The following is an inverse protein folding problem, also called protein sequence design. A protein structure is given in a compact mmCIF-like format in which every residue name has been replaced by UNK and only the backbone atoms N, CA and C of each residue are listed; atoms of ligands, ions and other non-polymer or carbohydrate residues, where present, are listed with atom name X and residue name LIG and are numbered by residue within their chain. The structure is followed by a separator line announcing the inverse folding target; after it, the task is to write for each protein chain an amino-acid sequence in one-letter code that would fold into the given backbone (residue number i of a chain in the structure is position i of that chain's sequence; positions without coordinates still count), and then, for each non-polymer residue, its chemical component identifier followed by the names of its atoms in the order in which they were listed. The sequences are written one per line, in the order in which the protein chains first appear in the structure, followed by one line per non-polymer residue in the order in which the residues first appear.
data_IF_117441697034
#
_entry.id   IF_117441697034
#
_cell.length_a   1.000
_cell.length_b   1.000
_cell.length_c   1.000
_cell.angle_alpha   90.00
_cell.angle_beta   90.00
_cell.angle_gamma   90.00
#
_symmetry.space_group_name_H-M   'P 1'
#
loop_
_entity.id
_entity.type
_entity.pdbx_description
1 polymer ?
#
# COMPACT_ATOMS: atom_id res chain seq x y z
N UNK A 1 -35.20 -13.70 -1.60
CA UNK A 1 -34.71 -11.64 -1.03
C UNK A 1 -33.46 -11.94 -1.33
N UNK A 2 -32.73 -10.98 -1.93
CA UNK A 2 -31.36 -10.51 -1.54
C UNK A 2 -30.92 -10.35 -0.29
N UNK A 3 -29.87 -10.45 0.49
CA UNK A 3 -29.18 -9.93 1.59
C UNK A 3 -27.57 -9.43 2.24
N UNK A 4 -27.54 -8.96 2.81
CA UNK A 4 -25.93 -8.69 2.94
C UNK A 4 -25.42 -9.19 4.37
N UNK A 5 -24.87 -9.95 4.05
CA UNK A 5 -24.21 -10.92 5.37
C UNK A 5 -22.54 -11.30 5.82
N UNK A 6 -22.31 -11.31 6.63
CA UNK A 6 -20.98 -11.58 7.18
C UNK A 6 -20.59 -12.80 6.38
N UNK A 7 -19.46 -12.41 5.57
CA UNK A 7 -18.37 -13.62 4.96
C UNK A 7 -17.87 -14.61 6.25
N UNK A 8 -18.39 -15.90 5.79
CA UNK A 8 -18.32 -17.27 6.17
C UNK A 8 -16.81 -18.17 5.69
N UNK A 9 -16.34 -19.00 6.07
CA UNK A 9 -15.06 -19.79 5.00
C UNK A 9 -16.27 -20.64 4.36
N UNK A 10 -17.72 -20.87 4.91
CA UNK A 10 -18.03 -21.53 3.49
C UNK A 10 -18.25 -20.38 2.32
N UNK A 11 -18.11 -19.67 2.34
CA UNK A 11 -18.15 -18.75 1.21
C UNK A 11 -17.31 -18.90 0.16
N UNK A 12 -15.44 -18.68 0.67
CA UNK A 12 -14.74 -19.00 0.07
C UNK A 12 -14.36 -19.17 -1.49
N UNK A 13 -15.25 -20.48 -1.73
CA UNK A 13 -15.14 -20.92 -3.28
C UNK A 13 -15.90 -19.60 -3.95
N UNK A 14 -17.32 -19.35 -3.70
CA UNK A 14 -18.02 -18.59 -4.67
C UNK A 14 -17.18 -16.92 -4.46
N UNK A 15 -16.93 -16.77 -3.83
CA UNK A 15 -16.04 -15.44 -3.48
C UNK A 15 -14.45 -15.27 -4.52
N UNK A 16 -13.85 -16.42 -4.23
CA UNK A 16 -12.65 -16.93 -5.20
C UNK A 16 -12.98 -16.79 -6.71
N UNK A 17 -14.51 -17.35 -7.24
CA UNK A 17 -14.82 -17.68 -8.58
C UNK A 17 -14.98 -16.09 -8.89
N UNK A 18 -15.98 -15.46 -8.35
CA UNK A 18 -16.45 -13.61 -8.21
C UNK A 18 -14.70 -13.19 -8.44
N UNK A 19 -13.62 -13.03 -7.12
CA UNK A 19 -11.94 -12.47 -7.98
C UNK A 19 -11.74 -12.86 -8.96
N UNK A 20 -11.64 -14.08 -8.89
CA UNK A 20 -10.90 -14.42 -10.61
C UNK A 20 -12.04 -14.07 -11.79
N UNK A 21 -13.00 -13.61 -11.97
CA UNK A 21 -14.28 -13.18 -12.65
C UNK A 21 -14.07 -11.20 -12.81
N UNK A 22 -13.71 -11.01 -11.71
CA UNK A 22 -13.47 -9.50 -11.53
C UNK A 22 -12.48 -8.72 -12.23
N UNK A 23 -11.06 -9.51 -11.67
CA UNK A 23 -10.11 -8.97 -11.55
C UNK A 23 -9.00 -9.91 -12.94
N UNK A 24 -9.52 -10.79 -13.83
CA UNK A 24 -8.91 -12.10 -14.22
C UNK A 24 -9.62 -11.91 -16.10
N UNK A 25 -10.36 -11.48 -15.99
CA UNK A 25 -11.42 -11.58 -17.07
C UNK A 25 -10.58 -11.29 -18.54
N UNK A 26 -9.57 -10.45 -18.66
CA UNK A 26 -8.78 -9.93 -19.80
C UNK A 26 -7.66 -10.64 -20.25
N UNK A 27 -7.88 -12.19 -19.74
CA UNK A 27 -6.78 -13.07 -20.82
C UNK A 27 -5.60 -13.28 -19.94
N UNK A 28 -5.45 -12.80 -18.71
CA UNK A 28 -4.37 -12.77 -17.57
C UNK A 28 -4.23 -14.10 -16.66
N UNK A 29 -3.34 -14.70 -16.67
CA UNK A 29 -3.51 -16.05 -15.73
C UNK A 29 -3.74 -15.81 -14.38
N UNK A 30 -5.06 -16.54 -14.17
CA UNK A 30 -5.60 -16.52 -12.83
C UNK A 30 -4.60 -17.05 -11.92
N UNK A 31 -4.71 -16.88 -10.54
CA UNK A 31 -3.83 -17.74 -9.94
C UNK A 31 -4.90 -18.97 -9.58
N UNK A 32 -4.55 -20.32 -8.86
CA UNK A 32 -5.02 -21.56 -8.76
C UNK A 32 -5.96 -21.21 -7.42
N UNK A 33 -7.25 -21.62 -7.83
CA UNK A 33 -8.59 -21.67 -6.77
C UNK A 33 -7.73 -21.87 -5.14
N UNK A 34 -6.75 -23.04 -5.30
CA UNK A 34 -6.91 -23.22 -3.84
C UNK A 34 -5.50 -22.49 -3.15
N UNK A 35 -4.79 -21.46 -4.19
CA UNK A 35 -3.75 -20.59 -3.47
C UNK A 35 -4.78 -19.56 -2.78
N UNK A 36 -5.94 -18.72 -3.66
CA UNK A 36 -6.17 -17.91 -3.85
C UNK A 36 -7.52 -18.54 -2.11
N UNK A 37 -7.89 -19.30 -2.22
CA UNK A 37 -8.77 -20.19 -0.84
C UNK A 37 -7.73 -20.00 0.58
N UNK A 38 -6.73 -20.40 0.52
CA UNK A 38 -5.61 -20.10 1.62
C UNK A 38 -5.73 -19.05 1.59
N UNK A 39 -5.35 -17.91 0.60
CA UNK A 39 -4.99 -16.35 0.71
C UNK A 39 -6.39 -15.79 1.65
N UNK A 40 -7.33 -16.63 0.98
CA UNK A 40 -8.76 -15.73 1.45
C UNK A 40 -9.22 -15.73 3.05
N UNK A 41 -8.85 -17.25 3.13
CA UNK A 41 -8.65 -17.80 4.20
C UNK A 41 -7.84 -17.51 5.65
N UNK A 42 -6.72 -17.20 5.30
CA UNK A 42 -5.32 -16.25 6.08
C UNK A 42 -5.85 -14.58 6.21
N UNK A 43 -6.38 -14.11 5.27
CA UNK A 43 -6.34 -12.58 5.33
C UNK A 43 -7.82 -12.46 6.41
N UNK A 44 -8.68 -12.88 6.15
CA UNK A 44 -10.20 -12.57 6.97
C UNK A 44 -10.35 -13.35 7.95
N UNK A 45 -10.24 -14.52 8.01
CA UNK A 45 -10.13 -15.36 9.86
C UNK A 45 -8.98 -15.65 10.62
N UNK A 46 -7.72 -15.42 10.12
CA UNK A 46 -6.57 -15.30 11.36
C UNK A 46 -5.59 -14.08 10.81
N UNK A 47 -6.34 -13.06 10.74
CA UNK A 47 -5.59 -12.13 11.43
C UNK A 47 -5.55 -11.49 12.61
N UNK A 48 -4.54 -11.05 13.22
CA UNK A 48 -4.04 -10.72 14.81
C UNK A 48 -5.68 -10.12 15.21
N UNK A 49 -6.07 -9.59 14.31
CA UNK A 49 -7.22 -8.32 14.89
C UNK A 49 -8.73 -9.01 14.94
N UNK A 50 -8.99 -10.36 14.49
CA UNK A 50 -10.13 -11.19 14.00
C UNK A 50 -10.67 -12.26 15.32
N UNK A 51 -9.52 -11.80 16.72
CA UNK A 51 -10.09 -12.90 17.55
C UNK A 51 -10.57 -12.32 18.91
N UNK A 52 -11.13 -11.19 18.87
CA UNK A 52 -11.45 -10.49 19.58
C UNK A 52 -12.78 -10.58 20.25
N UNK A 53 -14.10 -11.65 19.28
CA UNK A 53 -14.78 -12.35 19.79
C UNK A 53 -15.96 -11.55 20.46
N UNK A 54 -16.05 -10.21 20.20
CA UNK A 54 -17.31 -9.33 21.11
C UNK A 54 -18.59 -8.95 20.01
N UNK A 55 -19.61 -9.02 20.57
CA UNK A 55 -20.57 -8.60 19.76
C UNK A 55 -20.81 -7.92 18.79
N UNK A 56 -19.69 -6.91 18.90
CA UNK A 56 -19.47 -5.61 17.95
C UNK A 56 -18.16 -6.13 16.82
N UNK A 57 -17.97 -7.41 16.42
CA UNK A 57 -17.24 -7.57 15.36
C UNK A 57 -17.02 -6.75 13.96
N UNK A 58 -16.06 -6.53 13.55
CA UNK A 58 -16.28 -6.03 12.21
C UNK A 58 -15.84 -6.78 11.19
N UNK A 59 -16.91 -7.34 10.77
CA UNK A 59 -16.56 -8.45 9.32
C UNK A 59 -16.81 -8.15 7.95
N UNK A 60 -15.96 -8.64 7.28
CA UNK A 60 -16.31 -8.63 6.02
C UNK A 60 -17.44 -9.44 5.25
N UNK A 61 -18.09 -8.57 4.47
CA UNK A 61 -19.26 -8.60 4.28
C UNK A 61 -19.58 -9.42 2.46
N UNK A 62 -20.57 -10.38 2.38
CA UNK A 62 -21.29 -10.49 1.03
C UNK A 62 -22.05 -10.13 0.68
N UNK A 63 -22.59 -9.98 -0.58
CA UNK A 63 -24.26 -9.34 -0.96
C UNK A 63 -24.84 -10.95 -1.43
N UNK A 64 -25.78 -11.80 -0.98
CA UNK A 64 -25.97 -12.85 -1.61
C UNK A 64 -27.60 -12.56 -2.31
N UNK A 65 -28.03 -13.43 -3.49
CA UNK A 65 -28.92 -13.40 -3.83
C UNK A 65 -30.16 -13.99 -3.72
N UNK A 66 -31.40 -14.47 -3.95
CA UNK A 66 -32.36 -14.69 -3.86
C UNK A 66 -32.20 -16.50 -3.43
N UNK A 67 -31.09 -17.10 -4.67
CA UNK A 67 -30.76 -18.06 -5.25
C UNK A 67 -29.76 -18.48 -4.60
N UNK A 68 -28.91 -17.94 -3.66
CA UNK A 68 -28.41 -18.28 -2.62
C UNK A 68 -26.85 -17.80 -3.48
N UNK A 69 -26.56 -17.22 -4.69
CA UNK A 69 -25.25 -16.89 -5.53
C UNK A 69 -24.84 -15.36 -4.80
N UNK A 70 -23.17 -15.62 -4.33
CA UNK A 70 -22.35 -14.67 -4.41
C UNK A 70 -22.23 -13.90 -5.33
N UNK A 71 -22.86 -12.45 -5.65
CA UNK A 71 -22.28 -11.40 -6.45
C UNK A 71 -21.98 -10.30 -6.39
N UNK A 72 -21.68 -10.38 -4.72
CA UNK A 72 -20.87 -9.01 -4.00
C UNK A 72 -19.90 -9.47 -2.88
N UNK A 73 -18.76 -8.67 -2.71
CA UNK A 73 -18.05 -8.78 -1.43
C UNK A 73 -17.22 -7.97 -1.48
N UNK A 74 -17.38 -7.48 0.13
CA UNK A 74 -16.52 -6.37 0.19
C UNK A 74 -15.29 -7.23 1.46
N UNK A 75 -14.05 -7.23 1.54
CA UNK A 75 -13.08 -7.66 2.08
C UNK A 75 -12.84 -6.50 3.58
N UNK A 76 -12.54 -6.75 4.65
CA UNK A 76 -12.78 -6.03 6.15
C UNK A 76 -11.70 -6.73 6.59
N UNK A 77 -10.35 -5.76 6.83
CA UNK A 77 -9.49 -5.68 8.00
C UNK A 77 -9.83 -5.22 8.91
N UNK A 78 -9.84 -5.29 10.56
CA UNK A 78 -9.93 -4.19 11.30
C UNK A 78 -8.65 -3.91 11.81
N UNK A 79 -8.49 -2.56 12.50
CA UNK A 79 -7.05 -2.12 12.94
C UNK A 79 -7.54 -1.02 14.00
N UNK A 80 -6.06 -0.97 14.37
CA UNK A 80 -6.39 -0.54 15.78
C UNK A 80 -5.88 0.81 15.30
N UNK A 81 -6.31 1.93 15.64
CA UNK A 81 -5.04 3.28 15.52
C UNK A 81 -5.46 3.98 16.64
N UNK A 82 -4.48 5.28 17.01
CA UNK A 82 -5.15 5.89 17.91
C UNK A 82 -5.00 7.49 17.22
N UNK A 83 -5.91 8.18 18.28
CA UNK A 83 -6.41 9.47 17.78
C UNK A 83 -6.18 10.49 19.03
N UNK A 84 -4.78 11.10 18.70
CA UNK A 84 -4.41 11.95 20.00
C UNK A 84 -4.08 10.69 20.83
N UNK A 85 -3.29 9.77 20.91
CA UNK A 85 -2.79 8.48 22.41
C UNK A 85 -4.20 8.05 22.79
N UNK A 86 -5.68 8.50 22.47
CA UNK A 86 -7.13 7.61 22.39
C UNK A 86 -7.12 6.39 21.13
N UNK A 87 -6.93 5.14 21.61
CA UNK A 87 -7.62 4.26 20.90
C UNK A 87 -9.24 4.67 20.32
N UNK A 88 -8.72 4.08 19.05
CA UNK A 88 -9.89 4.17 17.87
C UNK A 88 -10.47 2.78 17.08
N UNK A 89 -11.34 2.55 16.71
CA UNK A 89 -11.59 1.05 16.06
C UNK A 89 -11.21 1.54 14.23
N UNK A 90 -10.38 1.28 13.25
CA UNK A 90 -10.16 1.06 12.14
C UNK A 90 -11.12 0.24 11.27
N UNK A 91 -11.50 0.32 10.15
CA UNK A 91 -12.32 -1.18 9.17
C UNK A 91 -11.21 -0.70 8.04
N UNK A 92 -10.25 -1.23 7.75
CA UNK A 92 -9.47 -1.16 5.98
C UNK A 92 -10.39 -2.22 5.24
N UNK A 93 -11.25 -1.31 4.43
CA UNK A 93 -11.64 -2.07 2.96
C UNK A 93 -10.56 -2.68 1.81
N UNK A 94 -11.05 -3.60 1.51
CA UNK A 94 -10.18 -4.57 0.56
C UNK A 94 -11.05 -5.45 -0.30
N UNK A 95 -10.77 -5.19 -1.67
CA UNK A 95 -11.53 -6.71 -2.65
C UNK A 95 -12.45 -6.10 -2.91
N UNK A 96 -13.29 -4.54 -2.82
CA UNK A 96 -14.46 -4.30 -2.97
C UNK A 96 -15.01 -4.96 -4.34
N UNK A 97 -15.36 -5.92 -4.65
CA UNK A 97 -15.82 -6.68 -5.85
C UNK A 97 -17.54 -6.69 -5.77
N UNK A 98 -17.51 -6.63 -7.53
CA UNK A 98 -19.40 -6.69 -7.78
C UNK A 98 -19.16 -7.54 -8.63
N UNK A 99 -20.16 -8.39 -9.14
CA UNK A 99 -20.28 -9.33 -10.69
C UNK A 99 -20.31 -8.48 -11.26
N UNK A 100 -19.96 -8.15 -12.88
CA UNK A 100 -20.00 -7.64 -13.98
C UNK A 100 -21.81 -7.58 -14.03
N UNK A 101 -22.98 -6.80 -14.42
CA UNK A 101 -24.29 -6.51 -14.33
C UNK A 101 -24.70 -5.95 -14.55
N UNK A 102 -25.96 -5.46 -14.90
CA UNK A 102 -27.29 -4.91 -14.81
C UNK A 102 -27.69 -4.61 -12.99
N UNK A 103 -27.73 -5.23 -12.49
CA UNK A 103 -27.88 -5.89 -11.18
C UNK A 103 -27.06 -4.95 -9.95
N UNK A 104 -25.69 -5.46 -10.32
CA UNK A 104 -24.45 -4.97 -9.59
C UNK A 104 -23.92 -3.95 -8.99
N UNK A 105 -24.94 -2.53 -9.48
CA UNK A 105 -24.35 -1.15 -8.95
C UNK A 105 -24.89 -1.24 -7.48
N UNK A 106 -26.25 -1.69 -7.66
CA UNK A 106 -27.29 -1.66 -6.22
C UNK A 106 -26.53 -2.27 -5.19
N UNK A 107 -25.90 -3.93 -5.80
CA UNK A 107 -25.38 -4.67 -4.49
C UNK A 107 -23.87 -3.74 -4.07
N UNK A 108 -23.20 -2.92 -4.82
CA UNK A 108 -22.23 -2.61 -4.39
C UNK A 108 -22.32 -1.27 -3.76
N UNK A 109 -23.63 -0.56 -3.51
CA UNK A 109 -24.21 0.87 -2.79
C UNK A 109 -24.76 0.22 -1.74
N UNK A 110 -25.20 -1.15 -1.61
CA UNK A 110 -25.70 -1.64 -0.36
C UNK A 110 -24.66 -2.29 0.24
N UNK A 111 -23.61 -2.99 -0.09
CA UNK A 111 -22.20 -3.01 0.80
C UNK A 111 -21.69 -2.25 1.58
N UNK A 112 -21.28 -0.86 0.42
CA UNK A 112 -20.98 0.21 1.09
C UNK A 112 -21.77 0.71 1.94
N UNK A 113 -22.94 0.57 2.23
CA UNK A 113 -23.68 1.72 3.13
C UNK A 113 -23.72 0.81 4.68
N UNK A 114 -23.83 -0.60 4.15
CA UNK A 114 -23.76 -1.26 5.24
C UNK A 114 -22.67 -1.34 6.00
N UNK A 115 -21.08 -1.17 5.25
CA UNK A 115 -20.05 -1.35 5.71
C UNK A 115 -19.63 0.28 6.50
N UNK A 116 -20.15 1.74 5.98
CA UNK A 116 -20.31 2.78 6.28
C UNK A 116 -21.59 2.85 8.08
N UNK A 117 -22.17 1.97 7.97
CA UNK A 117 -22.95 1.75 9.04
C UNK A 117 -22.18 0.89 10.12
N UNK A 118 -21.17 0.14 9.89
CA UNK A 118 -20.34 -0.67 11.07
C UNK A 118 -19.97 0.12 12.25
N UNK A 119 -19.56 -0.88 13.21
CA UNK A 119 -19.18 -0.16 14.55
C UNK A 119 -17.70 0.73 14.79
N UNK A 120 -17.05 0.45 13.61
CA UNK A 120 -15.80 1.30 13.13
C UNK A 120 -15.79 2.76 13.48
N UNK A 121 -15.05 3.33 13.81
CA UNK A 121 -14.77 4.81 14.16
C UNK A 121 -13.97 5.92 12.59
N UNK A 122 -13.38 4.97 11.91
CA UNK A 122 -12.80 5.01 10.63
C UNK A 122 -12.92 4.12 9.81
N UNK A 123 -13.45 4.24 8.51
CA UNK A 123 -13.26 3.23 7.40
C UNK A 123 -12.71 3.72 6.57
N UNK A 124 -11.66 2.99 5.94
CA UNK A 124 -10.50 3.39 5.22
C UNK A 124 -10.57 2.30 4.13
N UNK A 125 -9.70 2.56 2.97
CA UNK A 125 -9.21 2.06 1.13
C UNK A 125 -8.22 2.70 0.92
N UNK A 126 -6.73 2.35 0.72
CA UNK A 126 -6.00 3.24 -0.19
C UNK A 126 -5.76 2.86 -1.17
N UNK A 127 -6.26 1.95 -2.17
CA UNK A 127 -6.48 1.24 -3.28
C UNK A 127 -7.10 1.24 -4.46
N UNK A 128 -7.94 2.11 -3.85
CA UNK A 128 -9.89 2.34 -4.51
C UNK A 128 -9.36 2.96 -6.16
N UNK A 129 -10.17 2.25 -7.00
CA UNK A 129 -10.15 2.82 -8.73
C UNK A 129 -11.33 3.96 -9.06
N UNK A 130 -10.90 4.69 -10.06
CA UNK A 130 -11.74 5.29 -10.26
C UNK A 130 -13.55 5.36 -10.00
N UNK A 131 -14.27 4.51 -10.14
CA UNK A 131 -15.48 3.57 -9.77
C UNK A 131 -15.61 3.24 -8.39
N UNK A 132 -15.17 2.88 -7.81
CA UNK A 132 -15.33 2.78 -6.30
C UNK A 132 -14.86 4.06 -5.48
N UNK A 133 -14.22 4.91 -6.32
CA UNK A 133 -14.10 6.71 -5.32
C UNK A 133 -15.60 7.00 -5.75
N UNK A 134 -15.60 6.86 -6.74
CA UNK A 134 -17.13 7.87 -6.83
C UNK A 134 -18.57 7.20 -6.18
N UNK A 135 -18.56 5.99 -5.90
CA UNK A 135 -19.58 5.31 -5.24
C UNK A 135 -18.73 5.58 -3.79
N UNK A 136 -18.17 5.71 -3.07
CA UNK A 136 -17.70 6.30 -1.92
C UNK A 136 -18.27 7.50 -1.68
N UNK A 137 -17.68 8.55 -2.39
CA UNK A 137 -17.95 9.93 -2.44
C UNK A 137 -19.70 10.17 -2.01
N UNK A 138 -20.69 9.09 -2.96
CA UNK A 138 -21.44 9.15 -2.90
C UNK A 138 -22.50 9.06 -2.30
N UNK A 139 -21.76 8.57 -1.21
CA UNK A 139 -22.41 7.95 -0.02
C UNK A 139 -21.96 8.37 1.52
N UNK A 140 -20.66 9.78 0.97
CA UNK A 140 -20.96 10.57 2.59
C UNK A 140 -19.52 10.18 2.49
N UNK A 141 -18.23 9.77 1.69
CA UNK A 141 -17.35 8.96 2.37
C UNK A 141 -16.37 10.30 1.48
N UNK A 142 -15.06 10.15 1.78
CA UNK A 142 -14.44 11.18 0.96
C UNK A 142 -13.21 10.77 0.60
N UNK A 143 -12.36 11.88 -0.70
CA UNK A 143 -11.00 11.08 -0.68
C UNK A 143 -10.21 11.92 -0.31
N UNK A 144 -9.12 11.02 0.35
CA UNK A 144 -7.63 12.20 1.13
C UNK A 144 -6.63 11.92 0.23
N UNK A 145 -6.95 13.70 -0.75
CA UNK A 145 -6.10 13.88 -1.44
C UNK A 145 -4.56 13.70 -1.52
N UNK A 146 -4.14 13.69 -0.47
CA UNK A 146 -2.46 14.04 0.52
C UNK A 146 -2.05 12.54 0.37
N UNK A 147 -2.88 11.74 0.53
CA UNK A 147 -2.28 10.25 0.72
C UNK A 147 -2.83 9.36 -0.55
N UNK A 148 -3.50 10.11 -1.51
CA UNK A 148 -3.61 9.76 -2.67
C UNK A 148 -2.10 9.64 -3.66
N UNK A 149 -1.23 10.91 -3.19
CA UNK A 149 0.15 11.22 -3.77
C UNK A 149 0.77 9.89 -4.15
N UNK A 150 1.30 9.30 -4.40
CA UNK A 150 2.78 8.81 -5.33
C UNK A 150 3.98 9.39 -5.42
N UNK A 151 5.03 9.19 -4.75
CA UNK A 151 6.21 10.01 -5.63
C UNK A 151 7.25 8.09 -6.18
N UNK A 152 8.16 8.98 -7.01
CA UNK A 152 8.74 8.57 -7.76
C UNK A 152 10.04 8.84 -7.81
N UNK A 153 11.32 8.40 -7.58
CA UNK A 153 12.76 8.63 -7.79
C UNK A 153 13.11 8.07 -8.86
N UNK A 154 13.55 8.52 -10.07
CA UNK A 154 14.44 8.24 -10.79
C UNK A 154 15.89 8.16 -10.26
N UNK A 155 16.21 6.90 -10.61
CA UNK A 155 18.13 6.43 -10.07
C UNK A 155 19.05 5.90 -11.91
N UNK A 156 17.67 5.94 -12.69
CA UNK A 156 18.43 5.44 -14.17
C UNK A 156 17.71 5.87 -14.62
N UNK A 157 17.71 7.14 -15.44
CA UNK A 157 16.66 7.51 -15.94
C UNK A 157 15.84 6.79 -17.86
N UNK A 158 17.62 6.91 -18.08
CA UNK A 158 17.70 6.02 -19.40
C UNK A 158 17.06 4.91 -19.64
N UNK A 159 16.88 3.75 -18.41
CA UNK A 159 16.50 2.35 -17.91
C UNK A 159 14.72 2.36 -17.99
N UNK A 160 14.68 4.07 -17.35
CA UNK A 160 13.45 3.99 -16.59
C UNK A 160 12.09 4.32 -18.56
N UNK A 161 12.82 5.03 -18.79
CA UNK A 161 12.25 5.17 -19.91
C UNK A 161 11.96 4.08 -21.17
N UNK A 162 13.36 3.43 -21.70
CA UNK A 162 13.17 2.02 -22.07
C UNK A 162 11.77 1.15 -21.82
N UNK A 163 11.92 1.34 -20.31
CA UNK A 163 10.73 0.07 -19.43
C UNK A 163 9.53 0.47 -19.88
N UNK A 164 9.15 1.81 -20.15
CA UNK A 164 8.08 2.79 -20.43
C UNK A 164 7.76 2.08 -22.13
N UNK A 165 8.64 2.30 -22.62
CA UNK A 165 8.55 1.54 -24.13
C UNK A 165 8.00 0.55 -24.47
N UNK A 166 8.92 -0.64 -23.86
CA UNK A 166 8.97 -1.48 -23.76
C UNK A 166 7.51 -2.42 -23.68
N UNK A 167 6.95 -1.28 -22.96
CA UNK A 167 5.15 -1.94 -22.30
C UNK A 167 3.98 -1.41 -23.79
N UNK A 168 4.45 -0.69 -23.82
CA UNK A 168 3.05 -0.38 -25.48
C UNK A 168 3.33 -1.27 -26.48
N UNK A 169 4.27 -2.16 -26.86
CA UNK A 169 4.69 -2.67 -27.66
C UNK A 169 5.46 -3.89 -27.98
N UNK A 170 5.36 -5.02 -28.80
CA UNK A 170 6.36 -5.98 -29.17
C UNK A 170 7.37 -5.26 -29.90
N UNK A 171 7.50 -4.73 -30.84
CA UNK A 171 8.43 -3.72 -31.50
C UNK A 171 9.04 -2.55 -30.52
N UNK A 172 8.59 -2.11 -30.18
CA UNK A 172 9.27 -1.49 -29.03
C UNK A 172 10.29 -1.70 -27.88
N UNK A 173 9.76 -3.06 -27.52
CA UNK A 173 10.28 -3.75 -26.43
C UNK A 173 11.22 -4.20 -27.04
N UNK A 174 11.51 -4.85 -28.60
CA UNK A 174 12.70 -5.30 -28.92
C UNK A 174 13.78 -4.12 -29.53
N UNK A 175 13.33 -2.84 -29.97
CA UNK A 175 13.73 -1.86 -29.73
C UNK A 175 14.56 -1.12 -28.57
N UNK A 176 13.91 -1.60 -27.43
CA UNK A 176 14.48 -1.29 -26.27
C UNK A 176 15.67 -2.54 -25.43
N UNK A 177 15.64 -3.37 -25.78
CA UNK A 177 16.41 -4.28 -25.70
C UNK A 177 17.87 -4.05 -26.15
N UNK A 178 17.77 -3.45 -27.69
CA UNK A 178 18.85 -3.53 -28.17
C UNK A 178 19.63 -2.12 -28.03
N UNK A 179 18.77 -1.13 -27.31
CA UNK A 179 19.14 0.02 -26.80
C UNK A 179 19.94 0.00 -25.03
N UNK A 180 19.91 -0.97 -24.63
CA UNK A 180 19.59 -1.41 -23.10
C UNK A 180 21.07 -0.95 -22.62
N UNK A 181 22.68 -1.93 -23.71
CA UNK A 181 24.02 -1.83 -23.77
C UNK A 181 24.25 -0.05 -23.42
N UNK A 182 23.48 0.81 -24.11
CA UNK A 182 24.01 2.05 -23.88
C UNK A 182 23.67 2.71 -23.38
N UNK A 183 22.58 2.31 -22.31
CA UNK A 183 21.90 2.98 -21.02
C UNK A 183 22.66 3.53 -19.96
N UNK A 184 24.21 2.84 -19.80
CA UNK A 184 25.12 3.27 -18.83
C UNK A 184 26.07 4.96 -19.22
N UNK A 185 26.18 4.63 -20.19
CA UNK A 185 26.57 5.81 -21.20
C UNK A 185 25.68 6.91 -21.26
N UNK A 186 24.38 6.68 -21.48
CA UNK A 186 23.27 7.96 -21.53
C UNK A 186 23.25 8.02 -19.87
N UNK A 187 23.00 7.25 -18.96
CA UNK A 187 22.88 7.49 -17.70
C UNK A 187 24.12 8.39 -17.07
N UNK A 188 25.73 8.41 -17.21
CA UNK A 188 26.92 9.02 -16.95
C UNK A 188 26.30 10.32 -17.69
N UNK A 189 26.05 10.53 -18.71
CA UNK A 189 26.28 11.85 -19.34
C UNK A 189 24.92 12.47 -18.51
N UNK A 190 24.03 11.99 -18.48
CA UNK A 190 22.72 12.64 -17.76
C UNK A 190 23.17 13.22 -16.50
N UNK A 191 23.75 12.11 -15.46
CA UNK A 191 24.21 12.73 -14.35
C UNK A 191 25.38 13.98 -14.34
N UNK A 192 26.42 13.68 -15.22
CA UNK A 192 27.22 15.09 -15.46
C UNK A 192 26.37 16.27 -15.78
N UNK A 193 25.71 15.69 -16.59
CA UNK A 193 24.58 17.42 -17.17
C UNK A 193 23.94 17.74 -15.90
N UNK A 194 23.21 16.97 -15.39
CA UNK A 194 22.19 17.44 -14.02
C UNK A 194 22.55 16.36 -12.92
N UNK A 195 23.85 17.05 -12.23
CA UNK A 195 24.02 16.04 -10.98
C UNK A 195 23.16 16.20 -9.63
N UNK A 196 22.95 16.98 -9.67
CA UNK A 196 21.70 17.38 -8.61
C UNK A 196 20.33 16.09 -8.74
N UNK A 197 19.79 16.19 -10.04
CA UNK A 197 18.87 15.44 -10.10
C UNK A 197 19.13 13.87 -10.80
N UNK A 198 20.43 13.52 -11.33
CA UNK A 198 20.66 12.13 -12.20
C UNK A 198 22.01 11.44 -11.51
N UNK A 199 22.78 12.17 -11.14
CA UNK A 199 24.16 12.44 -10.12
C UNK A 199 23.48 10.88 -8.82
N UNK A 200 24.88 10.27 -8.62
CA UNK A 200 25.21 8.95 -7.47
C UNK A 200 24.37 9.51 -6.49
N UNK A 201 23.61 9.05 -5.93
CA UNK A 201 23.21 9.16 -4.40
C UNK A 201 24.61 9.20 -3.76
N UNK A 202 24.57 9.71 -2.59
CA UNK A 202 25.71 9.29 -1.35
C UNK A 202 24.24 9.45 -0.07
N UNK A 203 25.02 8.27 0.82
CA UNK A 203 24.73 8.15 2.41
C UNK A 203 25.82 8.60 3.11
N UNK A 204 24.75 8.96 3.72
CA UNK A 204 25.63 9.73 5.72
C UNK A 204 25.88 8.81 6.52
N UNK A 205 24.26 7.78 6.75
CA UNK A 205 23.91 7.49 7.57
C UNK A 205 24.73 5.83 7.96
N UNK A 206 25.07 5.56 8.80
CA UNK A 206 24.99 3.90 8.71
C UNK A 206 23.91 2.99 8.59
N UNK A 207 24.04 2.09 8.09
CA UNK A 207 22.98 0.70 7.99
C UNK A 207 23.36 -0.13 8.53
N UNK A 208 22.15 -0.78 9.45
CA UNK A 208 22.19 -2.54 9.68
C UNK A 208 20.65 -3.16 9.62
N UNK A 209 20.51 -4.57 9.37
CA UNK A 209 19.63 -5.04 9.33
C UNK A 209 18.62 -4.80 10.37
N UNK A 210 17.06 -4.34 9.61
CA UNK A 210 15.94 -4.15 10.37
C UNK A 210 15.25 -5.32 10.94
N UNK A 211 15.79 -5.45 11.88
CA UNK A 211 15.06 -6.68 12.54
C UNK A 211 13.71 -6.25 13.75
N UNK A 212 13.01 -7.58 14.15
CA UNK A 212 11.65 -7.14 14.66
C UNK A 212 11.80 -6.78 15.84
N UNK A 213 13.03 -6.53 16.96
CA UNK A 213 13.31 -5.75 18.36
C UNK A 213 12.94 -4.09 17.65
N UNK A 214 14.33 -4.01 16.96
CA UNK A 214 14.47 -2.86 16.34
C UNK A 214 13.36 -1.75 16.25
N UNK A 215 12.31 -2.50 15.39
CA UNK A 215 11.44 -1.99 14.66
C UNK A 215 9.87 -1.52 15.39
N UNK A 216 9.89 -2.99 16.32
CA UNK A 216 9.21 -2.54 17.50
C UNK A 216 9.62 -0.82 18.63
N UNK A 217 10.95 -0.84 18.57
CA UNK A 217 11.50 0.37 19.61
C UNK A 217 11.37 1.41 18.61
N UNK A 218 11.64 1.54 17.52
CA UNK A 218 11.80 2.47 16.62
C UNK A 218 10.17 3.15 16.59
N UNK A 219 8.89 1.77 16.15
CA UNK A 219 7.71 2.45 16.29
C UNK A 219 7.13 3.21 17.36
N UNK A 220 7.45 2.96 18.05
CA UNK A 220 7.28 3.34 19.80
C UNK A 220 7.82 4.92 19.81
N UNK A 221 8.93 5.39 18.93
CA UNK A 221 9.26 6.52 19.05
C UNK A 221 9.12 7.75 17.96
N UNK A 222 8.82 6.71 16.99
CA UNK A 222 8.81 7.60 15.59
C UNK A 222 7.51 8.34 15.41
N UNK A 223 6.46 7.27 14.93
CA UNK A 223 4.99 7.58 14.61
C UNK A 223 4.34 8.94 15.82
N UNK A 224 4.70 8.78 17.17
CA UNK A 224 4.05 9.04 17.92
C UNK A 224 3.92 11.23 17.98
N UNK A 225 4.33 11.81 16.63
CA UNK A 225 4.46 13.17 16.06
C UNK A 225 2.80 13.15 15.28
N UNK A 226 2.26 11.77 14.75
CA UNK A 226 0.91 12.11 14.35
C UNK A 226 0.06 12.17 15.80
N UNK A 227 -1.11 12.70 14.98
CA UNK A 227 -2.37 12.67 15.40
C UNK A 227 -3.15 11.82 14.99
N UNK A 228 -3.38 10.57 14.19
CA UNK A 228 -3.35 9.63 13.75
C UNK A 228 -2.92 8.58 13.42
N UNK A 229 -2.50 7.86 13.90
CA UNK A 229 -1.34 6.96 13.76
C UNK A 229 -2.04 5.00 14.51
N UNK A 230 -1.47 4.32 13.29
CA UNK A 230 -1.83 2.63 13.70
C UNK A 230 -1.01 2.84 15.43
N UNK A 231 -1.92 1.78 16.05
CA UNK A 231 -1.42 1.24 17.38
C UNK A 231 -1.11 -0.15 17.21
N UNK A 232 0.58 -0.17 16.88
CA UNK A 232 0.74 -1.69 16.83
C UNK A 232 1.18 -2.35 18.08
N UNK A 233 1.02 -3.29 18.01
CA UNK A 233 1.56 -4.32 19.42
C UNK A 233 2.30 -5.29 18.48
N UNK A 234 3.49 -6.20 19.10
CA UNK A 234 4.22 -6.94 18.63
C UNK A 234 3.71 -7.93 17.97
N UNK A 235 2.25 -8.37 18.08
CA UNK A 235 1.36 -9.24 17.09
C UNK A 235 1.46 -8.95 16.03
N UNK A 236 0.50 -7.90 15.89
CA UNK A 236 0.23 -7.13 14.76
C UNK A 236 1.19 -6.95 13.70
N UNK A 237 2.47 -6.19 14.48
CA UNK A 237 3.47 -5.53 13.38
C UNK A 237 4.21 -7.15 13.29
N UNK A 238 4.65 -8.12 13.41
CA UNK A 238 5.43 -9.24 13.09
C UNK A 238 3.93 -9.78 12.09
N UNK A 239 2.74 -9.85 12.06
CA UNK A 239 1.97 -10.71 11.30
C UNK A 239 2.27 -9.61 9.77
N UNK A 240 2.29 -8.11 9.87
CA UNK A 240 2.30 -7.72 9.28
C UNK A 240 4.02 -7.83 8.27
N UNK A 241 4.88 -7.90 8.61
CA UNK A 241 6.00 -8.42 8.31
C UNK A 241 6.19 -9.44 7.98
N UNK A 242 5.72 -10.53 8.05
CA UNK A 242 5.44 -11.60 7.55
C UNK A 242 4.58 -12.24 6.46
N UNK A 243 3.77 -10.78 6.38
CA UNK A 243 2.47 -11.04 5.19
C UNK A 243 4.00 -10.03 4.18
N UNK A 244 4.62 -9.14 4.52
CA UNK A 244 5.55 -8.38 3.48
C UNK A 244 6.07 -9.66 2.98
N UNK A 245 6.96 -10.51 3.72
CA UNK A 245 8.20 -11.54 3.05
C UNK A 245 7.33 -12.29 2.43
N UNK A 246 6.08 -12.41 2.93
CA UNK A 246 5.21 -14.06 2.17
C UNK A 246 4.91 -13.45 0.54
N UNK A 247 4.50 -11.87 0.89
CA UNK A 247 3.79 -11.47 -0.71
C UNK A 247 5.54 -11.13 -1.96
N UNK A 248 5.98 -10.66 -1.06
CA UNK A 248 7.54 -10.51 -1.78
C UNK A 248 8.08 -12.27 -2.30
N UNK A 249 9.24 -11.46 -3.59
CA UNK A 249 9.44 -12.71 -4.10
C UNK A 249 10.75 -12.62 -3.32
N UNK A 250 11.62 -13.78 -3.08
CA UNK A 250 12.69 -14.49 -2.26
C UNK A 250 13.73 -13.58 -2.75
N UNK A 251 14.78 -12.81 -1.59
CA UNK A 251 14.86 -12.04 -1.81
C UNK A 251 14.72 -10.59 -2.34
N UNK A 252 13.87 -10.09 -2.76
CA UNK A 252 13.34 -9.00 -3.36
C UNK A 252 13.12 -7.90 -1.95
N UNK A 253 12.20 -8.50 -0.73
CA UNK A 253 12.19 -7.50 0.30
C UNK A 253 13.11 -6.75 0.95
N UNK A 254 13.59 -5.75 1.61
CA UNK A 254 14.72 -5.03 1.94
C UNK A 254 14.72 -3.96 3.48
N UNK A 255 14.64 -4.55 4.31
CA UNK A 255 14.44 -4.08 5.56
C UNK A 255 15.48 -3.48 6.28
N UNK A 256 15.72 -2.01 6.02
CA UNK A 256 16.99 -1.48 6.92
C UNK A 256 16.57 -0.49 7.81
N UNK A 257 17.13 -0.65 8.76
CA UNK A 257 17.59 0.42 10.10
C UNK A 257 18.58 1.28 9.26
N UNK A 258 18.82 2.70 10.20
CA UNK A 258 19.17 3.37 9.97
C UNK A 258 20.13 4.85 11.51
N UNK A 259 21.01 4.84 11.65
CA UNK A 259 21.88 5.14 12.57
C UNK A 259 22.95 6.52 12.24
N UNK A 260 22.42 7.21 12.87
CA UNK A 260 23.51 8.71 13.01
C UNK A 260 24.79 7.89 13.15
N UNK A 261 25.85 9.13 13.51
CA UNK A 261 27.50 8.89 13.98
C UNK A 261 27.82 8.29 15.44
N UNK A 262 26.01 8.96 16.29
CA UNK A 262 26.50 8.62 17.97
C UNK A 262 25.93 7.20 17.55
N UNK A 263 25.63 6.41 16.66
CA UNK A 263 25.01 4.82 17.18
C UNK A 263 23.12 5.37 17.40
N UNK A 264 22.97 6.36 17.33
CA UNK A 264 21.02 6.56 17.46
C UNK A 264 20.26 6.25 16.35
N UNK A 265 19.16 5.55 16.34
CA UNK A 265 18.52 4.77 15.73
C UNK A 265 17.81 6.40 15.23
N UNK A 266 18.02 6.66 13.35
CA UNK A 266 17.20 8.24 12.57
C UNK A 266 16.01 7.95 12.17
N UNK A 267 15.75 6.22 11.83
CA UNK A 267 14.66 6.21 10.91
C UNK A 267 15.26 4.41 10.34
N UNK A 268 14.19 3.98 9.01
CA UNK A 268 14.34 2.68 8.93
C UNK A 268 13.44 2.99 7.58
N UNK A 269 13.49 2.12 6.49
CA UNK A 269 12.98 1.69 5.26
C UNK A 269 12.54 0.24 5.08
N UNK A 270 11.24 -0.17 4.53
CA UNK A 270 11.09 -1.16 3.87
C UNK A 270 10.92 -0.94 2.30
N UNK A 271 11.39 -1.75 0.96
CA UNK A 271 11.10 -1.97 0.13
C UNK A 271 11.07 -3.27 -0.61
N UNK A 272 10.25 -3.28 -1.34
CA UNK A 272 10.82 -4.46 -2.53
C UNK A 272 11.31 -3.85 -4.04
N UNK A 273 11.98 -4.80 -4.22
CA UNK A 273 13.25 -4.65 -5.42
C UNK A 273 12.42 -5.49 -6.76
N UNK A 274 11.89 -5.45 -7.45
CA UNK A 274 11.63 -6.40 -8.44
C UNK A 274 12.55 -6.66 -9.51
N UNK A 275 12.80 -7.74 -10.07
CA UNK A 275 13.57 -8.09 -11.23
C UNK A 275 13.79 -7.02 -12.02
N UNK A 276 12.73 -6.38 -12.37
CA UNK A 276 12.67 -5.55 -13.94
C UNK A 276 13.48 -4.18 -13.08
N UNK A 277 13.75 -3.90 -11.82
CA UNK A 277 14.76 -2.79 -10.99
C UNK A 277 13.65 -1.61 -10.73
N UNK A 278 12.42 -1.96 -10.39
CA UNK A 278 11.20 -1.14 -9.84
C UNK A 278 11.57 -1.43 -8.51
N UNK A 279 11.55 -0.51 -7.58
CA UNK A 279 11.48 -0.40 -6.08
C UNK A 279 10.14 0.34 -5.67
N UNK A 280 9.43 -0.28 -4.79
CA UNK A 280 8.26 0.13 -4.27
C UNK A 280 8.51 -0.34 -2.87
N UNK A 281 8.43 1.25 -1.94
CA UNK A 281 8.75 1.64 -0.65
C UNK A 281 7.24 0.82 0.03
N UNK A 282 7.54 -0.11 1.03
CA UNK A 282 6.45 -0.23 1.24
C UNK A 282 6.22 1.19 3.19
N UNK A 283 7.19 1.50 3.30
CA UNK A 283 7.53 2.07 4.80
C UNK A 283 8.81 2.78 4.30
N UNK A 284 8.81 4.29 4.93
CA UNK A 284 9.59 4.55 5.60
C UNK A 284 9.47 5.70 6.78
N UNK A 285 10.64 6.23 7.24
CA UNK A 285 10.23 6.68 8.57
C UNK A 285 11.87 7.33 9.22
N UNK A 286 11.38 8.27 9.49
CA UNK A 286 12.74 9.41 10.58
C UNK A 286 12.01 10.56 11.18
N UNK A 287 13.15 10.91 11.90
CA UNK A 287 13.09 11.74 12.69
C UNK A 287 12.65 13.36 11.47
N UNK A 288 12.21 13.98 11.96
CA UNK A 288 11.60 15.02 11.29
C UNK A 288 13.03 15.64 10.25
N UNK A 289 14.26 16.33 11.22
CA UNK A 289 15.59 17.18 10.96
C UNK A 289 16.06 15.85 10.41
N UNK A 290 16.60 14.39 10.47
CA UNK A 290 17.16 13.73 9.17
C UNK A 290 16.16 12.80 8.49
N UNK A 291 15.25 13.64 8.08
CA UNK A 291 14.43 12.38 6.91
C UNK A 291 15.06 12.60 5.58
N UNK A 292 15.21 14.08 5.49
CA UNK A 292 16.44 14.03 3.93
C UNK A 292 17.27 13.20 4.17
N UNK A 293 18.63 13.03 4.94
CA UNK A 293 19.34 12.02 5.38
C UNK A 293 18.95 10.21 5.31
N UNK A 294 17.37 10.23 5.36
CA UNK A 294 17.34 9.17 5.27
C UNK A 294 16.35 8.83 3.59
N UNK A 295 16.04 9.85 3.26
CA UNK A 295 16.03 9.53 1.98
C UNK A 295 17.44 9.34 0.94
N UNK A 296 18.50 10.19 1.29
CA UNK A 296 19.75 10.26 0.69
C UNK A 296 20.07 8.38 0.84
N UNK A 297 19.77 7.77 1.86
CA UNK A 297 20.33 6.77 2.05
C UNK A 297 19.43 5.36 1.00
N UNK A 298 18.34 5.62 1.59
CA UNK A 298 17.32 4.87 0.67
C UNK A 298 17.50 4.90 -1.03
N UNK A 299 17.59 6.19 -1.65
CA UNK A 299 18.15 6.50 -2.76
C UNK A 299 19.30 5.60 -3.00
N UNK A 300 20.63 5.21 -2.23
CA UNK A 300 21.35 5.18 -2.67
C UNK A 300 21.86 3.59 -2.52
N UNK A 301 21.00 3.06 -1.67
CA UNK A 301 20.71 1.95 -1.23
C UNK A 301 20.09 1.12 -2.45
N UNK A 302 18.87 1.84 -2.78
CA UNK A 302 18.34 1.19 -4.25
C UNK A 302 18.97 1.52 -5.46
N UNK A 303 20.07 2.28 -5.53
CA UNK A 303 21.12 2.57 -6.68
C UNK A 303 22.02 1.41 -6.35
N UNK A 304 22.64 0.94 -5.81
CA UNK A 304 23.37 0.12 -4.88
C UNK A 304 22.48 -1.27 -5.23
N UNK A 305 21.51 -1.37 -4.92
CA UNK A 305 20.96 -2.93 -5.62
C UNK A 305 20.50 -3.04 -6.73
N UNK A 306 21.04 -2.23 -7.60
CA UNK A 306 20.46 -2.04 -8.59
C UNK A 306 18.92 -1.63 -9.32
N UNK A 307 18.40 -0.78 -8.55
CA UNK A 307 17.05 -0.09 -8.67
C UNK A 307 17.33 0.82 -10.14
N UNK A 308 16.26 0.87 -10.41
CA UNK A 308 16.08 2.15 -12.03
C UNK A 308 15.14 3.13 -11.48
N UNK A 309 14.47 2.76 -10.61
CA UNK A 309 13.38 4.09 -9.77
C UNK A 309 12.88 3.60 -8.68
N UNK A 310 12.65 4.01 -7.62
CA UNK A 310 11.75 3.69 -6.68
C UNK A 310 10.47 4.66 -6.50
N UNK A 311 9.38 3.75 -6.21
CA UNK A 311 8.00 5.04 -5.88
C UNK A 311 7.84 4.50 -4.18
N UNK A 312 6.81 5.09 -3.49
CA UNK A 312 6.15 5.22 -2.58
C UNK A 312 4.93 5.98 -2.15
N UNK A 313 4.14 6.21 -1.29
CA UNK A 313 2.92 7.14 -0.87
C UNK A 313 4.01 7.79 -0.03
N UNK A 314 3.29 9.15 -0.68
CA UNK A 314 4.04 10.33 -0.03
C UNK A 314 3.38 10.77 1.17
N UNK A 315 4.16 10.63 2.05
CA UNK A 315 3.64 11.39 3.31
C UNK A 315 3.48 12.74 3.44
N UNK A 316 2.20 13.60 4.24
CA UNK A 316 1.92 14.79 3.33
C UNK A 316 2.98 15.48 4.65
N UNK A 317 3.39 15.14 5.70
CA UNK A 317 4.32 15.92 6.58
C UNK A 317 6.08 16.08 5.90
N UNK A 318 6.38 15.26 4.64
CA UNK A 318 7.69 15.35 4.12
C UNK A 318 7.82 15.38 2.77
N UNK A 319 6.73 16.38 1.90
CA UNK A 319 6.31 16.74 1.27
C UNK A 319 7.50 17.78 0.20
N UNK A 320 8.06 18.58 1.06
CA UNK A 320 9.29 19.40 0.68
C UNK A 320 10.32 18.31 0.76
N UNK A 321 11.02 17.41 1.62
CA UNK A 321 11.87 16.85 1.80
C UNK A 321 11.98 15.77 0.06
N UNK A 322 10.81 15.00 -0.17
CA UNK A 322 10.83 14.70 -1.23
C UNK A 322 10.97 14.93 -2.64
N UNK A 323 10.08 16.79 -2.46
CA UNK A 323 10.36 17.64 -3.73
C UNK A 323 12.05 18.08 -4.07
N UNK A 324 12.59 18.29 -2.50
CA UNK A 324 14.02 18.70 -3.09
C UNK A 324 14.82 17.55 -3.29
N UNK A 325 14.88 16.38 -3.07
CA UNK A 325 15.32 15.15 -3.65
C UNK A 325 14.76 15.11 -5.28
N UNK A 326 14.06 16.03 -5.75
CA UNK A 326 13.49 16.00 -7.35
C UNK A 326 12.88 14.38 -7.49
N UNK A 327 12.02 14.29 -6.35
CA UNK A 327 10.82 12.81 -6.84
C UNK A 327 9.82 13.72 -7.70
N UNK A 328 9.69 12.61 -8.35
CA UNK A 328 8.11 13.24 -9.57
C UNK A 328 7.04 13.24 -8.18
N UNK A 329 5.55 13.46 -8.49
CA UNK A 329 4.14 13.38 -7.62
C UNK A 329 3.66 12.73 -8.60
N UNK A 330 3.21 11.96 -8.37
CA UNK A 330 1.91 11.10 -9.15
C UNK A 330 0.32 11.08 -8.33
N UNK A 331 -0.48 11.96 -9.24
CA UNK A 331 -2.13 11.90 -8.22
C UNK A 331 -2.89 11.48 -9.22
N UNK A 332 -3.07 10.61 -10.44
CA UNK A 332 -3.56 9.45 -11.25
C UNK A 332 -4.46 8.50 -10.48
N UNK A 333 -4.25 8.37 -9.35
CA UNK A 333 -4.85 7.02 -7.98
C UNK A 333 -3.98 5.53 -8.34
N UNK A 334 -4.12 5.13 -7.83
CA UNK A 334 -4.89 4.56 -7.06
C UNK A 334 -5.28 5.16 -5.63
N UNK A 335 -7.10 5.76 -5.05
CA UNK A 335 -6.97 6.68 -4.55
C UNK A 335 -7.15 5.59 -2.84
N UNK A 336 -6.95 6.80 -1.81
CA UNK A 336 -7.19 6.75 -0.53
C UNK A 336 -8.43 7.45 0.12
N UNK A 337 -9.47 6.44 0.18
CA UNK A 337 -10.94 6.77 0.85
C UNK A 337 -10.88 7.07 1.92
N UNK A 338 -11.81 7.65 3.15
CA UNK A 338 -12.22 7.96 4.22
C UNK A 338 -13.59 7.71 4.40
N UNK A 339 -13.86 7.44 5.08
CA UNK A 339 -14.90 8.21 5.66
C UNK A 339 -15.06 7.63 7.25
N UNK A 340 -16.12 8.84 8.26
CA UNK A 340 -15.89 8.76 9.60
C UNK A 340 -16.89 9.66 9.87
N UNK A 341 -17.96 9.14 11.10
CA UNK A 341 -18.53 10.67 11.67
C UNK A 341 -18.22 10.71 12.99
N UNK A 342 -16.72 11.12 13.48
CA UNK A 342 -16.42 11.90 13.86
C UNK A 342 -15.00 12.94 13.20
N UNK A 343 -15.30 14.41 13.20
CA UNK A 343 -14.86 15.65 12.76
C UNK A 343 -13.52 15.55 12.96
N UNK A 344 -12.95 15.03 14.38
CA UNK A 344 -11.70 15.14 14.49
C UNK A 344 -10.88 14.41 13.88
N UNK A 345 -11.12 12.76 13.48
CA UNK A 345 -10.12 11.89 12.88
C UNK A 345 -10.06 12.91 11.26
N UNK A 346 -11.30 12.77 10.69
CA UNK A 346 -11.36 13.87 9.14
C UNK A 346 -10.33 15.02 9.29
N UNK A 347 -10.35 15.56 10.33
CA UNK A 347 -9.45 16.97 10.57
C UNK A 347 -8.30 16.44 10.48
N UNK A 348 -7.68 15.57 11.30
CA UNK A 348 -6.23 14.84 11.21
C UNK A 348 -5.89 14.23 9.55
N UNK A 349 -7.11 13.73 9.13
CA UNK A 349 -6.27 13.32 7.77
C UNK A 349 -5.94 14.72 7.18
N UNK A 350 -7.22 15.41 6.94
CA UNK A 350 -6.69 16.46 6.03
C UNK A 350 -5.75 17.53 6.16
N UNK A 351 -5.83 17.28 6.96
CA UNK A 351 -4.43 18.43 7.67
C UNK A 351 -3.10 17.74 7.45
N UNK A 352 -2.63 16.08 7.18
CA UNK A 352 -1.76 15.55 6.51
C UNK A 352 -1.43 14.75 7.93
N UNK A 353 -2.34 15.42 9.16
CA UNK A 353 -1.31 14.65 10.11
C UNK A 353 -1.58 12.80 10.57
N UNK A 354 -1.96 12.58 9.98
CA UNK A 354 -2.15 10.85 9.43
C UNK A 354 -0.97 9.99 9.49
N UNK A 355 -0.42 9.32 10.00
CA UNK A 355 0.57 8.02 9.82
C UNK A 355 -0.32 6.98 8.67
N UNK A 356 0.37 7.35 7.67
CA UNK A 356 -0.43 5.81 7.02
C UNK A 356 0.74 5.69 5.92
N UNK A 357 1.36 4.45 5.42
CA UNK A 357 1.87 3.87 4.60
C UNK A 357 1.27 2.48 3.90
N UNK A 358 1.98 1.98 2.78
CA UNK A 358 1.91 0.83 2.07
C UNK A 358 1.69 -0.57 2.81
N UNK A 359 2.23 -0.24 4.05
CA UNK A 359 2.59 -1.30 5.07
C UNK A 359 1.02 -1.42 5.53
N UNK A 360 0.21 -0.10 5.83
CA UNK A 360 -0.53 -0.62 6.84
C UNK A 360 -2.56 -0.53 6.36
N UNK A 361 -2.09 -0.49 4.62
CA UNK A 361 -3.12 -0.19 4.21
C UNK A 361 -3.71 -1.60 3.23
N UNK A 362 -4.61 -1.53 2.52
CA UNK A 362 -5.10 -2.81 1.26
C UNK A 362 -3.67 -3.26 0.15
N UNK A 363 -2.95 -2.02 0.23
CA UNK A 363 -1.71 -2.39 -0.75
C UNK A 363 -0.66 -3.25 -0.49
N UNK A 364 -0.56 -3.56 0.74
CA UNK A 364 0.22 -4.79 1.22
C UNK A 364 -0.21 -6.44 1.10
N UNK A 365 -1.72 -6.23 1.11
CA UNK A 365 -2.98 -7.40 0.65
C UNK A 365 -2.60 -7.65 -0.72
N UNK A 366 -2.63 -6.89 -1.58
CA UNK A 366 -2.78 -6.95 -3.19
C UNK A 366 -1.57 -7.98 -3.53
N UNK A 367 -2.25 -8.97 -3.79
CA UNK A 367 -1.23 -10.09 -4.53
C UNK A 367 -1.40 -9.05 -5.95
N UNK A 368 0.39 -9.42 -6.19
CA UNK A 368 1.03 -9.04 -7.47
C UNK A 368 0.40 -10.28 -8.27
N UNK A 369 -0.32 -9.17 -9.58
CA UNK A 369 -0.73 -10.08 -10.72
C UNK A 369 1.05 -10.24 -11.37
N UNK A 370 1.48 -11.52 -11.38
CA UNK A 370 2.76 -12.10 -12.14
C UNK A 370 2.30 -11.68 -14.25
#
# INVERSE_FOLDING_TARGET
MSSIRPFTKNDIPQVVNLFQKVFFNNGQTAPSSSNLSAYFEETFFHSPWTEDGTEEEIRSLVYETGDGAIVGFIGIIPRRMLLHGRPIRTATSMHFMVEPGSRSTLAGVQLLKTFFSGPQDLSLTDSAGALGRKIWEGLGGATALAYSINWVRLLRPSRYVLRLLARKNMLLRLFAALLRPLCPIIDAMASCALPHRFGKPVASLQSKDLDQETLLAGIAQFPSSYALRPDYDPGSLFWLLAKADQLARPGELRKVALHNADGEMVGWYLYELSADGMGEVLQIVGRRKSFGEVLDHLFYHGWKNGAIALSGRLDPKFAQEFSDKYCFFNCGGPWTLTHSRNPEILQAIYQGDMFLTRLEGEWLMRRKNE
#
